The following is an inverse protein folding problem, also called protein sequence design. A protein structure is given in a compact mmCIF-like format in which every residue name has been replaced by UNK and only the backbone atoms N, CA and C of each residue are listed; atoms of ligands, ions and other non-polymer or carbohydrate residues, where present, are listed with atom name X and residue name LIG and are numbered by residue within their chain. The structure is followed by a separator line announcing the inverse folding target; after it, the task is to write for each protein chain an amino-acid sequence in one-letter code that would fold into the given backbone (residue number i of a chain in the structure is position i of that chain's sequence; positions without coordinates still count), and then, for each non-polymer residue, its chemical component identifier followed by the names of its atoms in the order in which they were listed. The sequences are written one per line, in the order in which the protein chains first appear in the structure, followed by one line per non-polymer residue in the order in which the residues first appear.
data_IF_964483203223
#
_entry.id   IF_964483203223
#
_cell.length_a   1.000
_cell.length_b   1.000
_cell.length_c   1.000
_cell.angle_alpha   90.00
_cell.angle_beta   90.00
_cell.angle_gamma   90.00
#
_symmetry.space_group_name_H-M   'P 1'
#
loop_
_entity.id
_entity.type
_entity.pdbx_description
1 polymer ?
#
# COMPACT_ATOMS: atom_id res chain seq x y z
N UNK A 1 -14.69 4.51 68.41
CA UNK A 1 -16.21 4.94 67.85
C UNK A 1 -17.18 3.55 68.75
N UNK A 2 -17.59 3.92 69.93
CA UNK A 2 -18.47 2.96 70.38
C UNK A 2 -19.75 2.09 69.85
N UNK A 3 -19.78 0.92 69.46
CA UNK A 3 -21.35 0.36 68.70
C UNK A 3 -22.23 0.04 69.79
N UNK A 4 -22.77 0.65 69.66
CA UNK A 4 -24.62 0.03 70.67
C UNK A 4 -25.06 -1.31 70.59
N UNK A 5 -24.59 -2.13 71.51
CA UNK A 5 -25.21 -3.45 70.80
C UNK A 5 -26.74 -2.96 71.43
N UNK A 6 -28.07 -3.46 70.55
CA UNK A 6 -29.06 -3.52 71.19
C UNK A 6 -29.61 -4.93 71.12
N UNK A 7 -29.11 -5.94 71.13
CA UNK A 7 -29.24 -7.34 71.28
C UNK A 7 -29.00 -7.75 72.30
N UNK A 8 -29.75 -9.21 73.35
CA UNK A 8 -29.46 -10.08 73.99
C UNK A 8 -28.18 -10.70 73.42
N UNK A 9 -27.01 -10.81 74.16
CA UNK A 9 -26.28 -11.49 74.32
C UNK A 9 -26.85 -13.32 74.11
N UNK A 10 -26.34 -14.08 73.30
CA UNK A 10 -26.33 -15.44 73.40
C UNK A 10 -25.83 -16.82 73.58
N UNK A 11 -24.58 -15.62 73.69
CA UNK A 11 -23.50 -16.27 73.67
C UNK A 11 -22.02 -15.71 73.88
N UNK A 12 -20.78 -16.12 73.88
CA UNK A 12 -19.68 -15.20 73.44
C UNK A 12 -18.77 -16.69 73.75
N UNK A 13 -17.36 -16.77 72.19
CA UNK A 13 -16.26 -17.68 72.23
C UNK A 13 -15.21 -16.56 71.95
N UNK A 14 -14.11 -17.39 73.00
CA UNK A 14 -12.88 -16.79 72.95
C UNK A 14 -12.24 -17.12 71.54
N UNK A 15 -12.59 -16.00 70.75
CA UNK A 15 -10.96 -16.68 69.24
C UNK A 15 -9.97 -16.49 70.16
N UNK A 16 -9.31 -17.85 69.89
CA UNK A 16 -8.00 -17.88 69.65
C UNK A 16 -7.14 -17.03 68.36
N UNK A 17 -6.04 -17.27 68.78
CA UNK A 17 -5.07 -16.35 67.86
C UNK A 17 -5.39 -17.74 66.41
N UNK A 18 -5.49 -18.76 66.34
CA UNK A 18 -5.58 -20.02 65.37
C UNK A 18 -6.71 -19.75 64.86
N UNK A 19 -7.89 -19.51 65.66
CA UNK A 19 -9.49 -19.36 64.54
C UNK A 19 -9.39 -17.94 64.22
N UNK A 20 -9.01 -17.03 64.64
CA UNK A 20 -8.54 -15.73 64.00
C UNK A 20 -7.34 -15.96 62.61
N UNK A 21 -6.34 -16.72 62.22
CA UNK A 21 -5.96 -17.03 61.54
C UNK A 21 -6.62 -18.14 60.26
N UNK A 22 -7.51 -18.87 60.85
CA UNK A 22 -8.77 -19.98 59.91
C UNK A 22 -9.90 -18.45 59.22
N UNK A 23 -10.19 -18.00 59.95
CA UNK A 23 -11.22 -16.99 59.49
C UNK A 23 -10.60 -15.77 58.54
N UNK A 24 -9.58 -15.57 59.04
CA UNK A 24 -8.92 -14.28 58.15
C UNK A 24 -8.30 -15.46 56.37
N UNK A 25 -7.87 -16.15 56.74
CA UNK A 25 -7.70 -17.42 55.76
C UNK A 25 -9.15 -17.69 54.96
N UNK A 26 -10.28 -18.26 55.45
CA UNK A 26 -11.48 -18.42 54.67
C UNK A 26 -11.81 -17.04 53.95
N UNK A 27 -11.66 -15.63 54.66
CA UNK A 27 -12.23 -14.54 54.26
C UNK A 27 -10.94 -14.39 52.69
N UNK A 28 -10.29 -14.45 52.52
CA UNK A 28 -9.19 -14.29 51.53
C UNK A 28 -9.24 -15.34 50.47
N UNK A 29 -10.31 -16.50 50.80
CA UNK A 29 -10.23 -17.47 50.17
C UNK A 29 -11.70 -17.58 48.97
N UNK A 30 -12.33 -16.74 50.06
CA UNK A 30 -13.55 -16.55 49.88
C UNK A 30 -13.59 -15.36 48.56
N UNK A 31 -12.98 -14.15 48.66
CA UNK A 31 -12.45 -12.63 48.20
C UNK A 31 -12.12 -13.33 46.98
N UNK A 32 -10.65 -14.33 47.27
CA UNK A 32 -9.96 -15.02 45.71
C UNK A 32 -11.25 -15.65 44.96
N UNK A 33 -12.18 -16.36 45.32
CA UNK A 33 -13.23 -16.96 44.74
C UNK A 33 -14.46 -15.99 43.98
N UNK A 34 -14.50 -15.23 45.34
CA UNK A 34 -15.33 -13.94 44.24
C UNK A 34 -14.83 -13.12 43.27
N UNK A 35 -13.81 -12.72 43.43
CA UNK A 35 -12.76 -12.08 42.51
C UNK A 35 -12.36 -13.22 41.04
N UNK A 36 -12.09 -14.30 40.87
CA UNK A 36 -11.98 -15.26 39.63
C UNK A 36 -13.46 -15.36 39.10
N UNK A 37 -14.06 -15.66 39.90
CA UNK A 37 -15.40 -15.75 39.31
C UNK A 37 -15.95 -14.41 38.71
N UNK A 38 -15.86 -12.96 39.23
CA UNK A 38 -15.71 -12.28 38.55
C UNK A 38 -15.16 -11.84 37.55
N UNK A 39 -14.02 -12.29 37.21
CA UNK A 39 -13.27 -12.39 36.26
C UNK A 39 -13.43 -13.30 35.11
N UNK A 40 -14.29 -14.40 35.28
CA UNK A 40 -14.56 -15.45 34.70
C UNK A 40 -16.51 -15.09 33.97
N UNK A 41 -17.19 -14.03 34.79
CA UNK A 41 -18.19 -13.76 34.04
C UNK A 41 -18.51 -12.39 33.59
N UNK A 42 -16.83 -11.89 33.19
CA UNK A 42 -16.95 -10.62 32.19
C UNK A 42 -17.34 -10.85 30.93
N UNK A 43 -18.75 -10.18 30.17
CA UNK A 43 -19.33 -10.95 28.78
C UNK A 43 -17.71 -11.21 28.08
N UNK A 44 -17.41 -12.27 27.67
CA UNK A 44 -16.50 -12.21 26.22
C UNK A 44 -17.71 -11.40 25.27
N UNK A 45 -16.99 -10.38 25.09
CA UNK A 45 -17.24 -9.39 24.00
C UNK A 45 -17.54 -9.97 22.66
N UNK A 46 -18.64 -10.48 21.80
CA UNK A 46 -18.84 -10.78 20.47
C UNK A 46 -18.01 -10.21 19.48
N UNK A 47 -17.20 -10.87 18.92
CA UNK A 47 -16.18 -10.04 18.04
C UNK A 47 -17.03 -10.43 16.63
N UNK A 48 -17.14 -9.43 16.37
CA UNK A 48 -18.52 -9.01 15.12
C UNK A 48 -16.93 -9.24 13.63
N UNK A 49 -17.18 -10.31 13.19
CA UNK A 49 -16.49 -10.60 12.08
C UNK A 49 -17.05 -10.24 10.66
N UNK A 50 -16.90 -9.95 9.71
CA UNK A 50 -17.36 -9.13 8.22
C UNK A 50 -17.81 -10.84 7.97
N UNK A 51 -19.72 -9.92 7.71
CA UNK A 51 -20.09 -11.14 6.69
C UNK A 51 -21.25 -10.96 6.05
N UNK A 52 -21.90 -11.61 5.09
CA UNK A 52 -22.47 -11.13 3.87
C UNK A 52 -23.79 -9.99 4.85
N UNK A 53 -24.37 -10.91 5.73
CA UNK A 53 -25.67 -10.12 6.51
C UNK A 53 -25.46 -8.93 7.32
N UNK A 54 -24.23 -8.20 7.96
CA UNK A 54 -23.83 -6.58 7.81
C UNK A 54 -24.94 -5.88 7.38
N UNK A 55 -25.56 -5.32 7.93
CA UNK A 55 -26.44 -3.91 7.17
C UNK A 55 -24.93 -2.88 7.02
N UNK A 56 -25.42 -2.05 5.93
CA UNK A 56 -25.13 -0.96 5.63
C UNK A 56 -25.19 0.08 6.86
N UNK A 57 -23.97 0.52 7.47
CA UNK A 57 -24.29 1.81 8.53
C UNK A 57 -24.89 2.93 7.30
N UNK A 58 -25.75 4.24 7.92
CA UNK A 58 -25.86 4.87 7.04
C UNK A 58 -24.36 6.10 6.95
N UNK A 59 -23.24 5.96 7.77
CA UNK A 59 -22.37 6.68 7.54
C UNK A 59 -21.08 5.58 7.58
N UNK A 60 -20.06 5.68 6.41
CA UNK A 60 -18.79 4.79 5.86
C UNK A 60 -18.07 5.81 5.52
N UNK A 61 -16.51 5.60 6.51
CA UNK A 61 -15.36 6.09 5.85
C UNK A 61 -14.92 5.65 5.32
N UNK A 62 -14.65 6.49 3.90
CA UNK A 62 -14.17 6.19 2.34
C UNK A 62 -13.10 7.28 2.19
N UNK A 63 -12.23 6.56 1.48
CA UNK A 63 -11.19 7.30 0.35
C UNK A 63 -11.33 7.91 -0.89
N UNK A 64 -11.26 8.51 -1.23
CA UNK A 64 -11.46 9.05 -3.01
C UNK A 64 -9.61 9.11 -3.64
N UNK A 65 -9.77 8.13 -4.81
CA UNK A 65 -8.54 8.59 -5.50
C UNK A 65 -8.80 8.88 -7.03
N UNK A 66 -8.24 9.24 -7.53
CA UNK A 66 -7.93 10.09 -9.04
C UNK A 66 -7.56 8.91 -9.99
N UNK A 67 -8.06 8.28 -10.84
CA UNK A 67 -7.01 7.86 -12.19
C UNK A 67 -6.88 8.92 -13.01
N UNK A 68 -5.99 9.49 -13.82
CA UNK A 68 -5.68 10.03 -14.87
C UNK A 68 -4.97 9.11 -15.48
N UNK A 69 -5.98 8.26 -16.46
CA UNK A 69 -4.83 7.54 -18.01
C UNK A 69 -4.68 8.55 -19.21
N UNK A 70 -3.85 7.56 -19.56
CA UNK A 70 -3.72 8.46 -20.94
C UNK A 70 -4.72 7.94 -22.35
N UNK A 71 -5.13 7.07 -21.99
CA UNK A 71 -6.61 5.92 -22.19
C UNK A 71 -7.62 6.66 -22.42
N UNK A 72 -7.92 7.85 -21.34
CA UNK A 72 -9.57 8.41 -21.02
C UNK A 72 -9.04 9.71 -21.25
N UNK A 73 -9.97 10.78 -21.59
CA UNK A 73 -10.23 11.99 -21.66
C UNK A 73 -10.55 12.64 -20.45
N UNK A 74 -10.84 11.70 -19.70
CA UNK A 74 -11.57 12.42 -18.51
C UNK A 74 -10.92 11.49 -17.52
N UNK A 75 -10.51 12.24 -16.18
CA UNK A 75 -10.43 11.90 -14.91
C UNK A 75 -11.51 10.45 -14.15
N UNK A 76 -10.95 9.43 -13.99
CA UNK A 76 -11.89 8.71 -12.95
C UNK A 76 -11.79 8.70 -11.41
N UNK A 77 -12.88 8.44 -10.71
CA UNK A 77 -12.65 9.02 -9.04
C UNK A 77 -13.39 7.41 -8.66
N UNK A 78 -12.16 6.51 -7.52
CA UNK A 78 -12.41 5.38 -7.30
C UNK A 78 -12.66 5.66 -6.18
N UNK A 79 -13.85 5.97 -5.22
CA UNK A 79 -14.28 5.79 -4.01
C UNK A 79 -14.42 4.24 -3.54
N UNK A 80 -13.75 4.20 -2.73
CA UNK A 80 -13.77 2.78 -1.51
C UNK A 80 -13.96 3.51 0.15
N UNK A 81 -15.49 2.98 0.69
CA UNK A 81 -15.92 2.99 1.81
C UNK A 81 -15.42 1.93 2.62
N UNK A 82 -15.19 2.26 3.81
CA UNK A 82 -14.81 1.36 4.84
C UNK A 82 -15.76 1.05 5.94
N UNK A 83 -16.01 -0.11 6.79
CA UNK A 83 -16.72 -0.28 7.88
C UNK A 83 -16.20 -0.36 8.66
N UNK A 84 -16.44 -0.15 10.23
CA UNK A 84 -15.09 0.32 11.57
C UNK A 84 -16.08 -1.16 11.85
N UNK A 85 -15.60 -1.83 12.21
CA UNK A 85 -16.08 -3.48 13.01
C UNK A 85 -15.14 -3.37 14.54
N UNK A 86 -16.22 -3.68 15.61
CA UNK A 86 -15.84 -3.50 17.12
C UNK A 86 -15.48 -2.12 17.22
N UNK A 87 -15.78 -1.18 16.93
CA UNK A 87 -15.23 0.09 17.63
C UNK A 87 -14.91 0.56 18.80
N UNK A 88 -14.33 1.52 18.86
CA UNK A 88 -13.73 1.29 20.06
C UNK A 88 -13.08 0.21 21.08
N UNK A 89 -13.11 -0.45 21.10
CA UNK A 89 -12.98 -1.58 21.40
C UNK A 89 -11.18 -2.51 20.93
N UNK A 90 -10.49 -3.41 21.84
CA UNK A 90 -9.01 -3.84 21.45
C UNK A 90 -9.03 -4.64 20.17
N UNK A 91 -10.37 -5.11 19.17
CA UNK A 91 -10.83 -5.92 18.27
C UNK A 91 -10.95 -4.91 17.13
N UNK A 92 -10.74 -3.51 17.12
CA UNK A 92 -11.22 -2.44 16.24
C UNK A 92 -10.23 -3.30 14.72
N UNK A 93 -11.39 -2.80 13.92
CA UNK A 93 -11.12 -3.77 12.82
C UNK A 93 -11.73 -2.73 11.56
N UNK A 94 -11.24 -2.26 10.70
CA UNK A 94 -11.43 -1.40 9.68
C UNK A 94 -11.20 -2.13 8.44
N UNK A 95 -12.68 -2.24 7.97
CA UNK A 95 -12.52 -3.23 6.44
C UNK A 95 -13.26 -2.51 5.20
N UNK A 96 -12.83 -2.80 4.01
CA UNK A 96 -13.09 -2.16 2.98
C UNK A 96 -14.87 -2.91 2.89
N UNK A 97 -15.95 -1.90 2.44
CA UNK A 97 -17.22 -2.30 2.29
C UNK A 97 -17.93 -2.17 0.91
N UNK A 98 -17.68 -0.87 0.23
CA UNK A 98 -17.98 -0.62 -0.89
C UNK A 98 -17.02 -0.02 -2.19
N UNK A 99 -17.12 -0.32 -2.90
CA UNK A 99 -16.67 0.21 -4.23
C UNK A 99 -17.13 1.48 -5.25
N UNK A 100 -17.19 2.68 -5.36
CA UNK A 100 -17.30 3.28 -6.53
C UNK A 100 -16.41 3.68 -7.63
N UNK A 101 -16.74 3.84 -8.93
CA UNK A 101 -16.52 4.67 -9.93
C UNK A 101 -17.25 5.58 -10.48
N UNK A 102 -16.61 6.91 -10.38
CA UNK A 102 -16.79 7.74 -11.38
C UNK A 102 -16.29 8.45 -12.35
N UNK A 103 -17.01 8.61 -13.13
CA UNK A 103 -16.43 9.03 -14.56
C UNK A 103 -17.01 9.90 -15.37
N UNK A 104 -17.12 11.19 -16.50
CA UNK A 104 -17.73 11.54 -17.32
C UNK A 104 -17.44 10.83 -18.72
N UNK A 105 -16.67 10.16 -18.66
CA UNK A 105 -16.93 9.32 -19.57
C UNK A 105 -17.78 7.98 -19.62
N UNK A 106 -18.73 7.82 -20.39
CA UNK A 106 -19.87 6.76 -20.43
C UNK A 106 -19.31 5.67 -21.14
N UNK A 107 -17.74 5.40 -21.59
CA UNK A 107 -17.34 4.57 -22.63
C UNK A 107 -17.31 3.71 -21.10
N UNK A 108 -17.60 2.30 -21.78
CA UNK A 108 -17.47 1.03 -20.92
C UNK A 108 -18.57 1.14 -19.48
N UNK A 109 -19.17 2.60 -19.07
CA UNK A 109 -20.02 2.37 -18.18
C UNK A 109 -20.80 1.30 -17.33
N UNK A 110 -21.32 0.36 -17.78
CA UNK A 110 -21.93 -0.58 -17.70
C UNK A 110 -20.56 -1.99 -16.94
N UNK A 111 -19.70 -2.08 -17.91
CA UNK A 111 -19.18 -3.18 -17.54
C UNK A 111 -18.00 -2.85 -16.06
N UNK A 112 -17.94 -1.32 -15.82
CA UNK A 112 -17.08 -1.16 -14.53
C UNK A 112 -18.28 -1.19 -13.37
N UNK A 113 -19.34 -0.50 -13.62
CA UNK A 113 -20.65 -0.62 -12.81
C UNK A 113 -20.49 -2.47 -12.20
N UNK A 114 -20.75 -2.86 -13.21
CA UNK A 114 -20.38 -4.76 -12.44
C UNK A 114 -19.45 -5.04 -11.94
N UNK A 115 -18.53 -4.54 -11.81
CA UNK A 115 -17.36 -4.83 -11.75
C UNK A 115 -17.30 -4.40 -9.93
N UNK A 116 -17.27 -2.89 -9.88
CA UNK A 116 -17.24 -2.49 -8.94
C UNK A 116 -18.88 -2.94 -7.89
N UNK A 117 -19.17 -3.68 -8.40
CA UNK A 117 -21.20 -4.10 -7.53
C UNK A 117 -20.06 -5.38 -7.09
N UNK A 118 -19.52 -6.44 -8.19
CA UNK A 118 -19.00 -7.72 -7.70
C UNK A 118 -18.08 -7.66 -6.62
N UNK A 119 -17.17 -6.52 -6.71
CA UNK A 119 -15.89 -6.33 -5.85
C UNK A 119 -16.74 -5.79 -4.15
N UNK A 120 -17.54 -5.02 -4.52
CA UNK A 120 -18.23 -4.69 -3.26
C UNK A 120 -19.03 -5.87 -2.74
N UNK A 121 -19.58 -6.81 -3.08
CA UNK A 121 -20.25 -7.91 -2.75
C UNK A 121 -18.93 -9.26 -2.18
N UNK A 122 -17.77 -9.35 -2.71
CA UNK A 122 -16.42 -9.75 -2.52
C UNK A 122 -15.95 -9.37 -0.91
N UNK A 123 -15.90 -7.62 -0.94
CA UNK A 123 -15.98 -6.96 0.21
C UNK A 123 -16.71 -7.30 1.16
N UNK A 124 -18.00 -7.57 0.98
CA UNK A 124 -18.91 -7.73 2.13
C UNK A 124 -19.29 -9.24 2.71
N UNK A 125 -18.74 -10.02 1.87
CA UNK A 125 -18.57 -11.38 2.15
C UNK A 125 -18.05 -12.34 3.27
N UNK A 126 -16.49 -10.53 3.50
CA UNK A 126 -15.10 -10.81 4.36
C UNK A 126 -14.16 -11.71 4.15
N UNK A 127 -13.40 -12.03 5.11
CA UNK A 127 -12.36 -13.06 5.07
C UNK A 127 -11.14 -12.47 4.04
N UNK A 128 -10.38 -13.16 3.43
CA UNK A 128 -9.42 -12.45 2.53
C UNK A 128 -9.67 -12.06 1.33
N UNK A 129 -9.73 -10.62 1.41
CA UNK A 129 -10.02 -10.20 -0.02
C UNK A 129 -8.58 -9.22 -0.57
N UNK A 130 -7.78 -10.03 -0.01
CA UNK A 130 -6.09 -9.28 -0.57
C UNK A 130 -6.20 -10.17 -2.01
N UNK A 131 -6.39 -10.87 -2.48
CA UNK A 131 -6.27 -11.99 -3.82
C UNK A 131 -7.04 -11.06 -4.92
N UNK A 132 -7.97 -9.85 -4.49
CA UNK A 132 -8.42 -9.34 -5.68
C UNK A 132 -7.35 -8.60 -6.25
N UNK A 133 -6.47 -7.79 -5.60
CA UNK A 133 -5.34 -6.80 -5.58
C UNK A 133 -4.48 -7.80 -7.35
N UNK A 134 -4.34 -9.20 -7.38
CA UNK A 134 -3.54 -9.52 -7.63
C UNK A 134 -4.11 -10.19 -9.09
N UNK A 135 -5.56 -10.55 -8.81
CA UNK A 135 -6.55 -10.93 -10.35
C UNK A 135 -6.31 -9.39 -11.10
N UNK A 136 -6.97 -8.69 -10.16
CA UNK A 136 -7.32 -7.47 -10.71
C UNK A 136 -5.69 -6.63 -11.57
N UNK A 137 -4.83 -6.86 -11.02
CA UNK A 137 -3.31 -6.82 -11.72
C UNK A 137 -2.94 -7.86 -12.80
N UNK A 138 -3.35 -8.56 -12.50
CA UNK A 138 -2.93 -9.61 -14.22
C UNK A 138 -3.55 -9.05 -15.28
N UNK A 139 -4.92 -8.38 -15.01
CA UNK A 139 -5.40 -8.01 -16.79
C UNK A 139 -4.86 -6.98 -17.31
N UNK A 140 -4.42 -7.37 -18.53
CA UNK A 140 -3.53 -6.29 -19.92
C UNK A 140 -4.86 -6.44 -20.68
N UNK A 141 -4.71 -5.02 -21.19
CA UNK A 141 -5.46 -4.25 -22.37
C UNK A 141 -4.77 -4.96 -23.77
N UNK A 142 -5.47 -5.46 -24.81
CA UNK A 142 -4.71 -6.38 -25.79
C UNK A 142 -4.22 -5.07 -26.50
N UNK A 143 -4.45 -3.86 -27.01
CA UNK A 143 -3.98 -2.94 -27.07
C UNK A 143 -2.61 -2.10 -26.41
N UNK A 144 -2.11 -2.95 -25.99
CA UNK A 144 -1.26 -2.44 -24.81
C UNK A 144 -1.55 -1.71 -23.30
N UNK A 145 -0.44 -1.69 -22.92
CA UNK A 145 -0.65 -0.94 -21.47
C UNK A 145 -0.12 0.62 -21.69
N UNK A 146 -0.26 1.31 -20.95
CA UNK A 146 0.45 2.80 -20.30
C UNK A 146 1.31 3.07 -19.67
N UNK A 147 1.98 4.19 -19.66
CA UNK A 147 2.73 5.18 -18.28
C UNK A 147 2.08 5.67 -17.20
N UNK A 148 2.07 5.73 -16.12
CA UNK A 148 1.54 6.60 -15.30
C UNK A 148 2.41 7.70 -15.14
N UNK A 149 1.91 8.77 -14.37
CA UNK A 149 3.34 10.13 -13.85
C UNK A 149 3.84 8.76 -12.76
N UNK A 150 5.47 8.91 -12.95
CA UNK A 150 6.78 8.34 -12.48
C UNK A 150 7.19 7.03 -12.82
N UNK A 151 6.46 6.80 -14.02
CA UNK A 151 7.53 6.15 -14.97
C UNK A 151 7.03 4.66 -14.42
N UNK A 152 6.07 4.36 -14.08
CA UNK A 152 5.19 2.74 -13.39
C UNK A 152 3.90 2.65 -14.70
N UNK A 153 4.72 1.19 -15.42
CA UNK A 153 3.84 0.66 -16.44
C UNK A 153 2.62 -0.36 -15.25
N UNK A 154 1.34 0.46 -16.30
CA UNK A 154 0.21 -0.16 -15.91
C UNK A 154 -0.65 -1.02 -17.41
N UNK A 155 -1.00 -2.54 -16.91
CA UNK A 155 -0.89 -3.33 -18.38
C UNK A 155 -2.43 -2.87 -18.69
N UNK A 156 -3.00 -2.25 -18.03
CA UNK A 156 -4.67 -2.17 -18.34
C UNK A 156 -5.39 -1.39 -17.43
N UNK A 157 -6.13 -0.34 -17.33
CA UNK A 157 -7.13 0.33 -16.71
C UNK A 157 -7.46 -0.45 -15.40
N UNK A 158 -7.45 -1.68 -15.79
CA UNK A 158 -8.22 -2.37 -14.45
C UNK A 158 -7.20 -3.02 -13.63
N UNK A 159 -6.03 -3.21 -14.13
CA UNK A 159 -4.32 -3.49 -13.05
C UNK A 159 -4.59 -2.13 -12.50
N UNK A 160 -4.51 -0.69 -12.50
CA UNK A 160 -4.58 0.37 -12.18
C UNK A 160 -5.28 0.60 -11.07
N UNK A 161 -6.88 0.30 -11.30
CA UNK A 161 -7.92 -0.20 -10.29
C UNK A 161 -6.84 -1.06 -9.29
N UNK A 162 -6.90 -1.70 -9.77
CA UNK A 162 -6.11 -3.25 -8.72
C UNK A 162 -4.78 -2.33 -7.96
N UNK A 163 -4.73 -1.61 -8.66
CA UNK A 163 -2.98 -0.98 -7.59
C UNK A 163 -3.85 0.41 -6.71
N UNK A 164 -4.56 1.02 -7.44
CA UNK A 164 -5.60 1.94 -6.02
C UNK A 164 -6.25 0.98 -4.83
N UNK A 165 -6.55 -0.37 -5.40
CA UNK A 165 -7.70 -1.30 -4.06
C UNK A 165 -6.20 -1.96 -3.22
N UNK A 166 -4.95 -2.48 -3.97
CA UNK A 166 -3.86 -2.59 -3.08
C UNK A 166 -3.47 -1.41 -2.03
N UNK A 167 -3.36 -0.01 -2.82
CA UNK A 167 -2.49 0.94 -1.83
C UNK A 167 -3.86 1.19 -0.71
N UNK A 168 -5.22 1.42 -1.15
CA UNK A 168 -5.98 1.31 0.35
C UNK A 168 -6.47 0.31 1.01
N UNK A 169 -6.04 -1.02 0.98
CA UNK A 169 -6.04 -2.05 1.46
C UNK A 169 -4.53 -1.92 2.71
N UNK A 170 -3.13 -1.66 2.22
CA UNK A 170 -2.08 -1.20 3.05
C UNK A 170 -2.46 0.34 3.80
N UNK A 171 -3.37 0.97 3.37
CA UNK A 171 -3.60 1.82 4.19
C UNK A 171 -4.79 1.87 5.39
N UNK A 172 -5.32 0.87 5.33
CA UNK A 172 -5.91 0.10 6.59
C UNK A 172 -5.65 -0.99 6.99
N UNK A 173 -4.08 -1.41 6.98
CA UNK A 173 -3.59 -2.27 7.05
C UNK A 173 -3.56 -4.32 7.03
N UNK A 174 -4.36 -4.18 5.71
CA UNK A 174 -4.92 -5.29 5.63
C UNK A 174 -3.82 -5.89 4.66
N UNK A 175 -3.18 -5.16 3.66
CA UNK A 175 -1.95 -5.48 3.20
C UNK A 175 -0.66 -4.88 3.39
N UNK A 176 0.30 -5.69 4.42
CA UNK A 176 1.56 -5.12 4.96
C UNK A 176 2.53 -5.27 3.59
N UNK A 177 3.57 -4.15 3.43
CA UNK A 177 4.32 -4.63 2.03
C UNK A 177 5.62 -4.89 3.46
N UNK A 178 6.33 -5.84 2.85
CA UNK A 178 7.40 -6.51 3.59
C UNK A 178 8.52 -5.23 3.57
N UNK A 179 8.62 -4.93 4.54
CA UNK A 179 9.70 -3.77 4.90
C UNK A 179 10.94 -3.92 4.31
N UNK A 180 11.25 -3.09 3.94
CA UNK A 180 12.69 -2.98 3.14
C UNK A 180 13.61 -3.08 4.61
N UNK A 181 14.45 -3.76 4.49
CA UNK A 181 15.35 -4.29 5.35
C UNK A 181 16.30 -2.70 5.91
N UNK A 182 16.49 -2.19 6.87
CA UNK A 182 17.62 -1.25 6.79
C UNK A 182 18.75 -1.37 6.08
N UNK A 183 19.30 -2.63 6.06
CA UNK A 183 20.98 -2.99 4.76
C UNK A 183 19.99 -3.25 3.56
N UNK A 184 18.90 -3.14 3.03
CA UNK A 184 18.60 -3.23 1.64
C UNK A 184 18.75 -1.82 1.26
N UNK A 185 17.78 -0.66 2.32
CA UNK A 185 17.97 0.79 1.94
C UNK A 185 18.72 0.99 2.08
N UNK A 186 19.98 0.95 2.74
CA UNK A 186 21.39 1.03 2.55
C UNK A 186 22.32 1.16 1.24
N UNK A 187 21.91 -0.49 1.06
CA UNK A 187 22.64 -0.76 -0.12
C UNK A 187 21.86 -0.24 -1.67
N UNK A 188 20.43 0.27 -1.37
CA UNK A 188 19.84 1.10 -2.07
C UNK A 188 20.37 2.31 -3.07
N UNK A 189 20.76 3.16 -1.10
CA UNK A 189 21.12 4.48 -0.90
C UNK A 189 22.35 4.78 -2.03
N UNK A 190 23.24 3.53 -1.44
CA UNK A 190 24.72 3.59 -1.98
C UNK A 190 24.66 3.49 -3.60
N UNK A 191 23.99 2.08 -4.16
CA UNK A 191 23.58 2.39 -5.48
C UNK A 191 23.11 3.58 -6.33
N UNK A 192 22.40 4.00 -5.79
CA UNK A 192 22.09 5.58 -6.21
C UNK A 192 22.89 6.62 -6.26
N UNK A 193 23.75 6.59 -5.20
CA UNK A 193 24.79 7.75 -4.94
C UNK A 193 25.68 7.12 -6.25
N UNK A 194 26.27 6.25 -6.46
CA UNK A 194 26.80 5.60 -7.39
C UNK A 194 26.95 5.76 -8.90
N UNK A 195 25.90 5.48 -9.25
CA UNK A 195 24.86 6.10 -10.20
C UNK A 195 25.07 7.47 -10.54
N UNK A 196 24.18 8.82 -9.57
CA UNK A 196 24.61 9.98 -9.94
C UNK A 196 26.18 10.47 -10.14
N UNK A 197 26.89 9.63 -8.95
CA UNK A 197 28.67 10.12 -9.34
C UNK A 197 29.09 9.41 -10.61
N UNK A 198 28.70 8.30 -11.12
CA UNK A 198 29.40 8.05 -12.39
C UNK A 198 28.76 9.29 -13.49
N UNK A 199 27.14 9.30 -13.80
CA UNK A 199 26.38 10.18 -14.46
C UNK A 199 27.56 11.72 -14.29
N UNK A 200 27.87 12.52 -13.33
CA UNK A 200 28.44 13.60 -13.33
C UNK A 200 29.88 13.45 -13.81
N UNK A 201 30.62 12.37 -13.69
CA UNK A 201 32.04 12.04 -14.22
C UNK A 201 31.94 11.68 -16.16
N UNK A 202 31.02 11.41 -16.91
CA UNK A 202 30.75 11.24 -17.81
C UNK A 202 30.10 12.63 -18.14
N UNK A 203 29.66 13.37 -17.56
CA UNK A 203 29.25 14.67 -18.14
C UNK A 203 30.42 15.68 -18.08
N UNK A 204 31.45 15.56 -17.09
CA UNK A 204 32.89 16.27 -16.91
C UNK A 204 33.41 16.02 -18.00
N UNK A 205 33.52 14.97 -18.82
CA UNK A 205 34.19 14.24 -19.80
C UNK A 205 33.83 14.70 -21.35
N UNK A 206 32.54 14.73 -21.39
CA UNK A 206 32.02 15.67 -22.62
C UNK A 206 31.99 17.11 -23.13
N UNK A 207 32.74 18.21 -22.01
CA UNK A 207 32.76 19.39 -21.65
C UNK A 207 34.34 19.41 -22.16
N UNK A 208 35.14 18.56 -22.96
CA UNK A 208 36.67 18.32 -23.33
C UNK A 208 36.38 19.52 -24.82
N UNK A 209 37.72 20.63 -24.83
CA UNK A 209 37.48 21.82 -26.22
C UNK A 209 37.22 20.48 -27.05
N UNK A 210 36.35 20.57 -28.09
CA UNK A 210 35.90 20.50 -29.64
C UNK A 210 37.70 20.59 -30.13
N UNK A 211 37.97 19.67 -30.82
CA UNK A 211 38.99 20.01 -31.81
C UNK A 211 38.48 20.91 -33.28
N UNK A 212 38.57 22.16 -33.37
CA UNK A 212 38.68 22.86 -34.41
C UNK A 212 39.01 22.31 -35.94
N UNK A 213 38.47 22.29 -36.88
CA UNK A 213 38.68 22.07 -38.14
C UNK A 213 40.25 21.68 -38.60
N UNK A 214 40.43 20.78 -39.23
CA UNK A 214 41.25 20.88 -40.84
C UNK A 214 40.55 19.85 -41.77
N UNK A 215 40.38 20.23 -42.60
CA UNK A 215 40.76 20.13 -44.00
C UNK A 215 39.47 19.69 -44.80
N UNK A 216 38.82 19.87 -45.60
CA UNK A 216 38.58 20.30 -47.13
C UNK A 216 38.96 18.42 -47.72
N UNK A 217 37.56 17.93 -48.34
CA UNK A 217 38.45 16.69 -49.13
C UNK A 217 36.62 15.95 -49.89
N UNK A 218 36.46 16.77 -50.68
CA UNK A 218 35.31 16.39 -51.61
C UNK A 218 35.44 14.51 -52.11
N UNK A 219 34.17 13.61 -52.19
CA UNK A 219 33.15 13.50 -53.23
C UNK A 219 32.35 12.71 -52.96
N UNK A 220 31.04 12.93 -53.49
CA UNK A 220 29.51 12.37 -53.78
C UNK A 220 29.96 10.97 -54.06
N UNK A 221 28.92 9.80 -53.84
CA UNK A 221 27.89 9.30 -54.49
C UNK A 221 26.82 9.20 -53.71
N UNK A 222 25.74 9.89 -54.16
CA UNK A 222 24.58 8.88 -54.73
C UNK A 222 23.60 8.08 -53.91
N UNK A 223 21.63 8.55 -53.98
CA UNK A 223 20.49 8.36 -53.86
C UNK A 223 19.98 7.00 -52.72
N UNK A 224 19.77 7.36 -51.90
CA UNK A 224 18.64 6.72 -50.78
C UNK A 224 18.03 7.43 -49.96
N UNK A 225 16.96 8.51 -50.98
CA UNK A 225 15.79 9.06 -49.36
C UNK A 225 14.94 8.30 -48.88
N UNK A 226 15.29 8.02 -47.44
CA UNK A 226 14.12 8.18 -46.52
C UNK A 226 14.19 9.42 -45.51
N UNK A 227 13.47 10.21 -45.74
CA UNK A 227 13.59 11.17 -44.93
C UNK A 227 12.57 10.46 -43.28
N UNK A 228 13.79 10.20 -42.61
CA UNK A 228 12.66 10.86 -41.00
C UNK A 228 13.32 12.12 -40.21
N UNK A 229 12.36 12.87 -39.92
CA UNK A 229 12.62 13.76 -39.77
C UNK A 229 13.34 14.01 -38.11
N UNK A 230 14.16 15.35 -38.37
CA UNK A 230 15.07 15.44 -37.41
C UNK A 230 13.86 16.17 -36.39
N UNK A 231 13.63 15.49 -35.10
CA UNK A 231 13.07 15.75 -33.74
C UNK A 231 14.63 16.19 -33.08
N UNK A 232 14.43 17.85 -33.18
CA UNK A 232 15.29 18.29 -32.05
C UNK A 232 15.16 17.50 -30.89
N UNK A 233 16.53 18.04 -29.98
CA UNK A 233 17.12 17.37 -29.01
C UNK A 233 15.23 18.04 -27.35
N UNK A 234 14.91 16.43 -27.75
CA UNK A 234 13.85 17.25 -26.41
C UNK A 234 14.28 18.10 -25.35
N UNK A 235 14.05 19.41 -24.90
CA UNK A 235 14.08 19.73 -23.75
C UNK A 235 13.73 18.85 -22.24
N UNK A 236 14.95 19.02 -21.58
CA UNK A 236 14.92 18.35 -20.13
C UNK A 236 13.76 18.40 -19.15
N UNK A 237 12.99 17.89 -19.59
CA UNK A 237 11.26 17.77 -19.11
C UNK A 237 10.76 16.08 -18.63
N UNK A 238 11.17 15.91 -19.45
CA UNK A 238 10.81 14.06 -19.02
C UNK A 238 11.38 13.29 -17.95
N UNK A 239 11.65 13.92 -16.68
CA UNK A 239 12.14 13.25 -15.47
C UNK A 239 10.70 12.66 -14.85
N UNK A 240 10.46 11.67 -14.88
CA UNK A 240 9.34 10.69 -14.38
C UNK A 240 9.55 11.05 -12.59
N UNK A 241 8.94 11.75 -12.06
CA UNK A 241 8.98 11.73 -10.97
C UNK A 241 8.33 10.36 -9.86
N UNK A 242 8.74 9.41 -9.59
CA UNK A 242 7.77 8.43 -8.33
C UNK A 242 7.49 8.69 -7.64
N UNK A 243 5.93 8.23 -6.81
CA UNK A 243 5.20 8.89 -5.73
C UNK A 243 5.98 9.10 -4.64
N UNK A 244 7.32 8.80 -4.21
CA UNK A 244 8.18 9.06 -3.20
C UNK A 244 8.82 10.39 -3.33
N UNK A 245 8.94 11.03 -4.62
CA UNK A 245 9.67 12.06 -5.14
C UNK A 245 10.88 11.79 -5.25
N UNK A 246 11.24 10.37 -6.12
CA UNK A 246 12.50 10.27 -6.83
C UNK A 246 12.56 10.62 -8.13
N UNK A 247 13.65 10.79 -8.67
CA UNK A 247 13.54 10.80 -10.52
C UNK A 247 14.18 9.97 -10.52
N UNK A 248 14.04 9.46 -11.89
CA UNK A 248 14.88 7.98 -12.37
C UNK A 248 15.62 8.60 -13.98
N UNK A 249 16.68 8.23 -14.14
CA UNK A 249 17.31 8.50 -15.45
C UNK A 249 16.41 8.53 -16.42
N UNK A 250 16.09 9.41 -17.69
CA UNK A 250 15.32 8.66 -18.63
C UNK A 250 15.95 7.43 -20.06
N UNK A 251 17.19 7.32 -19.50
CA UNK A 251 17.68 5.92 -20.53
C UNK A 251 17.21 4.57 -19.08
N UNK A 252 16.64 4.69 -17.88
CA UNK A 252 16.29 3.86 -17.49
C UNK A 252 15.16 2.82 -17.77
N UNK A 253 15.00 1.34 -18.27
CA UNK A 253 14.64 0.29 -18.67
C UNK A 253 13.20 0.28 -17.79
N UNK A 254 12.57 -0.75 -17.52
CA UNK A 254 11.25 -1.53 -17.30
C UNK A 254 11.70 -1.94 -15.74
N UNK A 255 11.72 -2.34 -14.74
CA UNK A 255 12.09 -3.32 -13.77
C UNK A 255 10.55 -4.67 -13.63
N UNK A 256 10.91 -6.02 -13.95
CA UNK A 256 9.88 -6.49 -14.01
C UNK A 256 9.37 -6.85 -12.62
N UNK A 257 10.03 -6.34 -11.73
CA UNK A 257 9.59 -7.10 -9.86
C UNK A 257 8.33 -5.55 -9.41
N UNK A 258 9.01 -4.36 -10.05
CA UNK A 258 8.32 -3.09 -9.23
C UNK A 258 7.75 -2.45 -10.29
N UNK A 259 7.54 -2.78 -11.58
CA UNK A 259 6.80 -2.02 -12.93
C UNK A 259 7.24 -0.79 -12.82
N UNK A 260 8.33 -0.37 -12.47
CA UNK A 260 8.94 1.01 -12.56
C UNK A 260 9.93 1.69 -13.27
N UNK A 261 10.44 2.68 -14.43
CA UNK A 261 10.95 2.50 -14.95
C UNK A 261 12.38 3.07 -14.62
N UNK A 262 13.13 2.32 -13.81
CA UNK A 262 13.73 2.40 -12.67
C UNK A 262 15.34 1.70 -13.01
N UNK A 263 15.44 0.25 -13.79
CA UNK A 263 15.68 -0.48 -14.04
C UNK A 263 17.48 0.21 -15.34
N UNK A 264 18.62 0.29 -14.12
CA UNK A 264 19.74 0.82 -15.36
C UNK A 264 21.10 -0.42 -14.97
N UNK A 265 21.55 -0.24 -16.17
CA UNK A 265 22.66 -0.98 -16.20
C UNK A 265 24.21 -0.54 -15.37
N UNK A 266 24.65 -1.21 -14.18
CA UNK A 266 25.56 -1.05 -13.29
C UNK A 266 26.38 -2.25 -13.32
N UNK A 267 27.67 -1.93 -13.87
CA UNK A 267 28.87 -2.77 -13.80
C UNK A 267 28.30 -4.27 -14.31
N UNK A 268 27.78 -4.20 -15.15
CA UNK A 268 27.12 -5.41 -16.06
C UNK A 268 26.43 -6.05 -15.53
N UNK A 269 25.40 -5.54 -14.26
CA UNK A 269 24.37 -6.19 -13.78
C UNK A 269 23.06 -4.99 -13.94
N UNK A 270 22.20 -5.71 -14.56
CA UNK A 270 20.65 -4.51 -14.45
C UNK A 270 19.99 -4.49 -12.67
N UNK A 271 20.41 -3.41 -12.33
CA UNK A 271 20.12 -2.71 -11.18
C UNK A 271 18.65 -1.84 -11.10
N UNK A 272 18.11 -2.22 -10.61
CA UNK A 272 16.58 -0.89 -9.97
C UNK A 272 16.94 -0.29 -8.98
N UNK A 273 17.14 1.22 -9.44
CA UNK A 273 17.06 2.22 -8.43
C UNK A 273 15.55 2.24 -7.61
N UNK A 274 14.66 1.67 -8.36
CA UNK A 274 13.69 1.85 -6.99
C UNK A 274 12.95 0.81 -6.00
N UNK A 275 13.49 -0.50 -6.57
CA UNK A 275 13.25 -1.79 -5.54
C UNK A 275 14.16 -2.35 -5.15
N UNK A 276 15.42 -2.24 -5.50
CA UNK A 276 16.97 -2.79 -5.51
C UNK A 276 16.98 -4.13 -6.42
N UNK A 277 16.11 -4.45 -6.91
CA UNK A 277 16.27 -5.67 -7.79
C UNK A 277 17.54 -5.52 -8.82
N UNK A 278 18.50 -6.99 -8.48
CA UNK A 278 19.68 -7.02 -9.64
C UNK A 278 19.29 -8.40 -9.97
N UNK A 279 19.87 -7.89 -11.46
CA UNK A 279 20.01 -9.40 -12.09
C UNK A 279 21.29 -9.39 -12.89
N UNK A 280 22.34 -10.09 -12.62
CA UNK A 280 23.73 -10.12 -13.41
C UNK A 280 23.46 -11.04 -14.13
N UNK A 281 23.67 -11.19 -15.64
CA UNK A 281 23.79 -12.23 -16.50
C UNK A 281 24.67 -13.22 -16.52
#
# INVERSE_FOLDING_TARGET
MAVKIDKKIKGYTVLTPEDRARENAAVVQAESVSRAKAEAELPVADIIHMHERIERPEVLIGSTYKIKSPLVEHAMYVTINDIVLNSGTEHELRRPFEIFVNSKSMEHFQWIVALTRIMSAVFRKGGDVTFLVDEMKAVFDPRGGYFKAGGVYMPSLVAELGAIVEEHLKSIGMIHDPEMSAHQRAILAEKRAQYENRAKKNSDLSSGPSPAAAGEGARRADEGASSFGNTDPASHEDISVTGDGTSFPPSATLCHKCNTKALVIMDGCATCLNCGYSKCG
#
